data_IF_220615581530
#
_entry.id   IF_220615581530
#
_cell.length_a   1.000
_cell.length_b   1.000
_cell.length_c   1.000
_cell.angle_alpha   90.00
_cell.angle_beta   90.00
_cell.angle_gamma   90.00
#
_symmetry.space_group_name_H-M   'P 1'
#
loop_
_entity.id
_entity.type
_entity.pdbx_description
1 polymer ?
#
# COMPACT_ATOMS: atom_id res chain seq x y z
N UNK A 1 -21.89 18.07 8.79
CA UNK A 1 -21.69 17.02 7.84
C UNK A 1 -20.35 16.28 8.54
N UNK A 2 -20.24 14.97 8.85
CA UNK A 2 -18.94 14.58 10.04
C UNK A 2 -18.06 14.37 8.81
N UNK A 3 -16.97 14.31 8.50
CA UNK A 3 -16.14 13.48 7.56
C UNK A 3 -15.90 12.14 7.82
N UNK A 4 -15.83 11.20 7.15
CA UNK A 4 -15.18 9.80 7.17
C UNK A 4 -13.84 10.16 7.52
N UNK A 5 -13.03 8.69 8.17
CA UNK A 5 -11.72 8.53 8.37
C UNK A 5 -11.45 7.82 7.10
N UNK A 6 -10.57 7.93 6.65
CA UNK A 6 -10.18 7.27 5.22
C UNK A 6 -8.77 6.95 5.12
N UNK A 7 -8.14 5.92 4.58
CA UNK A 7 -6.74 5.46 4.64
C UNK A 7 -6.22 5.17 3.27
N UNK A 8 -5.37 6.08 2.70
CA UNK A 8 -4.50 6.01 1.41
C UNK A 8 -3.72 4.79 1.62
N UNK A 9 -3.51 4.02 0.95
CA UNK A 9 -2.13 2.85 0.78
C UNK A 9 -1.46 3.01 -0.70
N UNK A 10 -0.48 2.61 -0.47
CA UNK A 10 0.57 3.11 -1.57
C UNK A 10 1.52 1.68 -1.65
N UNK A 11 1.93 0.69 -2.34
CA UNK A 11 2.39 -0.15 -2.40
C UNK A 11 3.62 0.04 -3.71
N UNK A 12 4.89 -0.29 -2.99
CA UNK A 12 5.89 -1.35 -4.25
C UNK A 12 6.20 -2.65 -4.48
N UNK A 13 5.89 -3.29 -5.37
CA UNK A 13 5.94 -4.49 -5.34
C UNK A 13 6.99 -4.93 -6.48
N UNK A 14 7.73 -6.38 -6.32
CA UNK A 14 8.60 -6.73 -7.10
C UNK A 14 7.74 -7.08 -9.06
N UNK A 15 6.65 -6.84 -8.93
CA UNK A 15 5.66 -6.55 -9.97
C UNK A 15 4.38 -7.08 -10.24
N UNK A 16 3.98 -7.56 -11.17
CA UNK A 16 2.33 -7.25 -11.18
C UNK A 16 1.45 -8.24 -11.06
N UNK A 17 1.79 -9.89 -10.47
CA UNK A 17 1.55 -10.88 -9.93
C UNK A 17 1.56 -11.38 -8.20
N UNK A 18 0.31 -10.97 -8.06
CA UNK A 18 0.16 -10.90 -6.37
C UNK A 18 0.43 -12.35 -5.74
N UNK A 19 0.36 -12.97 -6.30
CA UNK A 19 0.72 -14.82 -6.06
C UNK A 19 2.36 -15.21 -6.14
N UNK A 20 3.17 -14.52 -6.94
CA UNK A 20 4.24 -14.70 -7.38
C UNK A 20 5.62 -14.04 -6.53
N UNK A 21 5.07 -11.97 -6.88
CA UNK A 21 5.75 -11.00 -6.53
C UNK A 21 5.63 -10.75 -5.05
N UNK A 22 6.48 -9.87 -4.69
CA UNK A 22 6.77 -10.01 -3.01
C UNK A 22 6.46 -8.35 -3.13
N UNK A 23 5.96 -8.03 -1.80
CA UNK A 23 6.16 -6.25 -1.96
C UNK A 23 7.35 -6.21 -1.27
N UNK A 24 7.31 -4.56 -1.53
CA UNK A 24 9.29 -3.76 -1.18
C UNK A 24 8.91 -3.12 -0.29
N UNK A 25 7.96 -1.90 -0.33
CA UNK A 25 7.52 -1.01 0.13
C UNK A 25 6.07 -0.79 0.80
N UNK A 26 5.59 -0.55 2.13
CA UNK A 26 3.90 0.05 2.27
C UNK A 26 4.28 1.28 2.79
N UNK A 27 3.64 1.93 2.29
CA UNK A 27 2.49 3.76 2.24
C UNK A 27 1.34 3.69 2.82
N UNK A 28 1.34 4.12 3.93
CA UNK A 28 -0.07 4.07 4.49
C UNK A 28 -0.15 5.62 5.62
N UNK A 29 -1.06 6.51 4.65
CA UNK A 29 -1.84 7.82 5.65
C UNK A 29 -3.13 7.61 5.75
N UNK A 30 -3.55 7.60 7.11
CA UNK A 30 -4.69 7.81 7.92
C UNK A 30 -5.32 9.43 7.84
N UNK A 31 -6.19 9.44 7.39
CA UNK A 31 -6.45 11.23 7.24
C UNK A 31 -8.15 11.39 7.45
N UNK A 32 -8.27 12.61 7.61
CA UNK A 32 -9.96 13.08 7.74
C UNK A 32 -10.31 14.50 7.33
N UNK A 33 -10.89 14.75 5.85
CA UNK A 33 -10.64 15.79 5.57
C UNK A 33 -9.54 15.84 5.22
N UNK A 34 -8.53 17.10 6.01
CA UNK A 34 -7.62 17.73 5.34
C UNK A 34 -6.66 17.49 6.67
N UNK A 35 -6.90 17.25 7.73
CA UNK A 35 -6.25 16.21 8.97
C UNK A 35 -5.37 15.26 8.53
N UNK A 36 -3.74 15.40 8.46
CA UNK A 36 -3.53 13.83 8.66
C UNK A 36 -3.57 13.12 10.15
N UNK A 37 -4.03 12.40 10.49
CA UNK A 37 -4.25 11.46 11.84
C UNK A 37 -2.88 10.58 11.95
N UNK A 38 -2.63 9.72 10.75
CA UNK A 38 -1.05 8.98 11.17
C UNK A 38 -0.56 9.05 9.68
N UNK A 39 0.82 8.33 10.05
CA UNK A 39 1.94 8.40 8.51
C UNK A 39 2.19 7.63 8.59
N UNK A 40 2.58 6.54 7.99
CA UNK A 40 4.01 5.38 8.30
C UNK A 40 4.12 5.09 6.66
N UNK A 41 5.25 4.56 6.26
CA UNK A 41 6.16 3.75 5.58
C UNK A 41 7.21 3.09 5.89
N UNK A 42 7.59 2.04 5.44
CA UNK A 42 8.34 0.80 5.36
C UNK A 42 9.05 0.52 4.49
N UNK A 43 10.30 0.05 3.71
CA UNK A 43 10.67 -0.53 3.08
C UNK A 43 10.89 -2.38 3.53
N UNK A 44 9.98 -3.14 3.05
CA UNK A 44 10.26 -4.51 3.19
C UNK A 44 11.46 -5.43 3.23
N UNK A 45 11.71 -6.30 3.66
CA UNK A 45 12.45 -7.53 3.10
C UNK A 45 11.76 -8.39 2.07
N UNK A 46 11.88 -8.73 1.04
CA UNK A 46 10.92 -9.88 0.19
C UNK A 46 11.66 -11.08 0.58
N UNK A 47 13.17 -11.32 1.25
CA UNK A 47 13.73 -12.46 1.05
C UNK A 47 13.82 -13.11 -0.08
N UNK A 48 14.30 -12.67 -1.15
CA UNK A 48 14.25 -13.03 -2.70
C UNK A 48 15.19 -11.68 -3.54
N UNK A 49 16.12 -12.12 -3.99
CA UNK A 49 16.67 -11.23 -5.31
C UNK A 49 15.60 -10.00 -5.69
N UNK A 50 15.89 -9.13 -6.12
CA UNK A 50 15.20 -7.61 -6.55
C UNK A 50 15.22 -7.75 -8.04
N UNK A 51 15.00 -7.75 -9.33
CA UNK A 51 15.10 -7.70 -10.38
C UNK A 51 15.77 -6.16 -10.53
N UNK A 52 16.79 -5.72 -11.36
CA UNK A 52 17.59 -4.61 -11.54
C UNK A 52 16.41 -3.76 -12.28
N UNK A 53 15.62 -4.07 -12.99
CA UNK A 53 14.49 -3.51 -13.30
C UNK A 53 13.55 -2.91 -12.39
N UNK A 54 13.13 -3.62 -11.69
CA UNK A 54 12.53 -2.71 -10.14
C UNK A 54 13.13 -2.11 -10.07
N UNK A 55 14.54 -2.14 -9.12
CA UNK A 55 14.89 -1.27 -8.89
C UNK A 55 15.12 0.13 -9.81
N UNK A 56 15.44 -0.02 -11.22
CA UNK A 56 15.28 1.40 -11.95
C UNK A 56 13.85 1.88 -11.62
N UNK A 57 13.00 1.16 -11.67
CA UNK A 57 11.24 1.84 -11.65
C UNK A 57 10.94 2.47 -10.54
N UNK A 58 11.23 1.90 -9.20
CA UNK A 58 11.14 2.19 -7.64
C UNK A 58 11.94 2.98 -7.00
N UNK A 59 13.24 2.92 -7.45
CA UNK A 59 14.64 2.87 -6.67
C UNK A 59 14.68 2.70 -5.32
N UNK A 60 14.12 1.61 -5.75
CA UNK A 60 14.39 0.67 -3.99
C UNK A 60 15.73 -0.50 -4.38
N UNK A 61 16.99 -0.42 -3.74
CA UNK A 61 17.84 -1.36 -4.10
C UNK A 61 18.21 -2.31 -3.42
N UNK A 62 18.74 -3.27 -3.79
CA UNK A 62 19.29 -4.41 -2.27
C UNK A 62 19.64 -4.22 -1.45
N UNK A 63 20.55 -2.63 -1.48
CA UNK A 63 21.16 -2.37 -0.32
C UNK A 63 20.32 -1.44 0.72
N UNK A 64 19.57 -0.75 0.14
CA UNK A 64 18.41 -0.43 1.09
C UNK A 64 17.23 -1.49 1.79
N UNK A 65 17.36 -2.48 1.40
CA UNK A 65 16.53 -3.72 1.75
C UNK A 65 16.99 -4.21 2.91
N UNK A 66 18.52 -4.07 2.56
CA UNK A 66 19.55 -4.77 3.57
C UNK A 66 19.74 -3.99 5.15
N UNK A 67 19.72 -3.40 4.53
CA UNK A 67 20.10 -1.66 5.79
C UNK A 67 18.35 -1.56 6.20
N UNK A 68 17.71 -1.17 5.50
CA UNK A 68 16.23 -0.49 6.35
C UNK A 68 14.72 -1.76 6.00
N UNK A 69 15.34 -2.72 5.53
CA UNK A 69 14.07 -3.36 5.26
C UNK A 69 13.79 -4.29 6.46
N UNK A 70 12.41 -3.91 7.14
CA UNK A 70 11.92 -4.92 8.10
C UNK A 70 10.95 -5.90 7.48
N UNK A 71 10.88 -7.27 8.27
CA UNK A 71 9.91 -8.78 8.01
C UNK A 71 8.96 -8.14 7.26
N UNK A 72 8.14 -8.71 6.66
CA UNK A 72 6.92 -8.60 5.66
C UNK A 72 5.77 -8.39 7.01
N UNK A 73 5.57 -9.55 7.76
CA UNK A 73 4.87 -9.69 8.91
C UNK A 73 4.95 -8.63 9.94
N UNK A 74 5.58 -7.81 10.29
CA UNK A 74 5.90 -6.58 10.69
C UNK A 74 5.08 -5.75 10.25
N UNK A 75 5.39 -5.46 8.94
CA UNK A 75 4.92 -4.46 7.67
C UNK A 75 3.72 -4.81 7.97
N UNK A 76 2.66 -5.80 7.36
CA UNK A 76 1.14 -5.92 7.65
C UNK A 76 0.81 -5.27 8.41
N UNK A 77 1.45 -6.14 9.96
CA UNK A 77 0.51 -5.66 10.99
C UNK A 77 0.17 -4.16 10.99
N UNK A 78 1.22 -3.51 10.95
CA UNK A 78 1.57 -2.13 11.16
C UNK A 78 0.53 -1.71 10.64
N UNK A 79 0.55 -1.55 8.94
CA UNK A 79 -0.54 -1.02 8.54
C UNK A 79 -2.28 -1.30 8.39
N UNK A 80 -2.11 -2.64 8.91
CA UNK A 80 -3.83 -3.23 9.42
C UNK A 80 -3.79 -3.05 10.69
N UNK A 81 -2.94 -2.42 11.87
CA UNK A 81 -3.41 -1.69 12.85
C UNK A 81 -3.58 0.18 12.34
N UNK A 82 -2.56 0.28 11.25
CA UNK A 82 -2.71 1.83 11.38
C UNK A 82 -4.68 2.19 10.85
N UNK A 83 -4.93 0.96 9.30
CA UNK A 83 -5.83 1.09 8.50
C UNK A 83 -7.24 0.88 9.70
N UNK A 84 -7.53 -0.31 10.79
CA UNK A 84 -8.51 -0.35 11.27
C UNK A 84 -9.40 -0.96 10.74
N UNK A 85 -10.47 -0.39 10.46
CA UNK A 85 -11.73 -0.59 9.33
C UNK A 85 -12.02 0.44 8.72
N UNK A 86 -11.28 1.38 8.33
CA UNK A 86 -11.38 2.78 7.64
C UNK A 86 -11.79 2.04 5.87
N UNK A 87 -12.04 2.82 5.02
CA UNK A 87 -11.99 2.42 3.57
C UNK A 87 -10.70 2.79 3.38
N UNK A 88 -10.09 2.02 2.31
CA UNK A 88 -9.00 2.40 1.87
C UNK A 88 -9.17 2.74 0.30
N UNK A 89 -8.58 3.84 0.39
CA UNK A 89 -8.67 4.76 -0.92
C UNK A 89 -7.15 4.61 -1.69
N UNK A 90 -6.94 4.66 -2.77
CA UNK A 90 -5.97 4.79 -3.61
C UNK A 90 -6.26 4.66 -5.13
N UNK A 91 -4.99 4.64 -6.21
CA UNK A 91 -5.10 4.43 -7.46
C UNK A 91 -4.97 3.54 -7.56
N UNK A 92 -5.62 2.76 -8.32
CA UNK A 92 -5.73 1.46 -9.24
C UNK A 92 -6.07 0.50 -7.40
N UNK A 93 -6.67 1.00 -6.71
CA UNK A 93 -6.33 0.22 -5.31
C UNK A 93 -6.57 -1.22 -5.39
N UNK A 94 -7.73 -1.79 -5.78
CA UNK A 94 -7.74 -3.29 -5.96
C UNK A 94 -5.99 -3.88 -6.68
N UNK A 95 -5.03 -3.56 -6.97
CA UNK A 95 -3.75 -4.10 -7.68
C UNK A 95 -3.06 -4.04 -5.92
N UNK A 96 -3.04 -2.64 -5.19
CA UNK A 96 -2.40 -2.94 -3.69
C UNK A 96 -3.44 -4.04 -2.66
N UNK A 97 -4.46 -3.74 -3.05
CA UNK A 97 -5.40 -4.79 -2.16
C UNK A 97 -5.19 -5.88 -2.23
N UNK A 98 -4.69 -6.57 -3.83
CA UNK A 98 -5.03 -8.05 -3.57
C UNK A 98 -3.16 -8.40 -3.39
N UNK A 99 -2.66 -7.71 -3.05
CA UNK A 99 -1.06 -8.25 -2.24
C UNK A 99 -1.45 -8.43 -0.92
N UNK A 100 -2.36 -7.26 -0.44
CA UNK A 100 -2.36 -7.32 1.05
C UNK A 100 -3.46 -8.36 1.60
N UNK A 101 -4.64 -8.69 0.46
CA UNK A 101 -5.65 -9.70 0.92
C UNK A 101 -5.08 -11.15 0.74
N UNK A 102 -3.90 -11.05 -0.06
CA UNK A 102 -3.26 -12.28 -0.27
C UNK A 102 -2.95 -12.99 0.86
N UNK A 103 -2.30 -11.75 1.78
CA UNK A 103 -1.70 -12.18 3.59
C UNK A 103 -2.77 -12.12 4.74
N UNK A 104 -4.51 -11.97 3.93
CA UNK A 104 -5.68 -12.14 4.50
C UNK A 104 -5.74 -10.46 5.79
N UNK A 105 -4.78 -9.44 5.39
CA UNK A 105 -5.24 -8.22 5.71
C UNK A 105 -5.96 -7.26 4.80
N UNK A 106 -6.53 -6.63 5.61
CA UNK A 106 -7.87 -5.39 4.79
C UNK A 106 -8.58 -6.54 4.36
N UNK A 107 -9.63 -7.37 4.06
CA UNK A 107 -10.28 -8.09 3.90
C UNK A 107 -11.31 -7.58 3.80
N UNK A 108 -12.21 -6.85 4.74
CA UNK A 108 -13.32 -6.24 4.93
C UNK A 108 -13.43 -4.69 4.68
N UNK A 109 -12.31 -4.44 4.44
CA UNK A 109 -11.99 -2.76 4.00
C UNK A 109 -12.89 -2.39 2.86
N UNK A 110 -13.70 -1.27 3.11
CA UNK A 110 -13.79 -0.81 1.54
C UNK A 110 -13.04 -0.27 0.59
N UNK A 111 -13.25 -0.14 -0.73
CA UNK A 111 -12.37 -0.03 -1.54
C UNK A 111 -12.69 1.25 -2.50
N UNK A 112 -11.56 2.47 -2.47
CA UNK A 112 -12.19 3.29 -2.97
C UNK A 112 -11.13 4.12 -3.74
N UNK A 113 -11.35 3.42 -5.06
CA UNK A 113 -10.81 3.62 -6.36
C UNK A 113 -10.50 5.19 -6.79
N UNK A 114 -9.10 6.13 -6.73
CA UNK A 114 -9.32 7.17 -7.14
C UNK A 114 -9.25 7.38 -8.30
N UNK A 115 -9.15 6.76 -9.33
CA UNK A 115 -9.24 6.47 -10.76
C UNK A 115 -10.56 6.82 -11.72
N UNK A 116 -11.41 5.99 -11.01
CA UNK A 116 -12.48 5.60 -10.93
C UNK A 116 -13.54 7.26 -10.52
N UNK A 117 -12.94 7.37 -9.15
CA UNK A 117 -14.04 8.82 -8.37
C UNK A 117 -13.37 9.87 -9.48
N UNK A 118 -12.13 10.31 -10.21
CA UNK A 118 -12.03 11.23 -10.81
C UNK A 118 -12.72 11.03 -12.24
N UNK A 119 -12.99 10.14 -12.59
CA UNK A 119 -14.00 9.56 -14.12
C UNK A 119 -15.56 10.27 -13.87
N UNK A 120 -15.69 10.18 -12.28
CA UNK A 120 -17.49 10.57 -12.06
C UNK A 120 -17.42 12.02 -12.09
N UNK A 121 -16.14 12.68 -11.21
CA UNK A 121 -15.81 14.11 -11.16
C UNK A 121 -15.49 14.68 -11.76
N UNK A 122 -15.10 14.47 -13.29
CA UNK A 122 -14.77 15.29 -14.25
C UNK A 122 -15.69 15.26 -15.84
N UNK A 123 -16.34 15.95 -16.24
CA UNK A 123 -16.87 16.23 -17.01
C UNK A 123 -16.58 15.73 -18.21
N UNK A 124 -16.83 14.95 -19.12
CA UNK A 124 -16.60 14.51 -20.30
C UNK A 124 -16.87 15.56 -21.42
#
# INVERSE_FOLDING_TARGET
MSMRTLVSLDLETTGLDNERDAILEIGIVKFRGEEVLEEWSAVINPERPIPAKITELTGITPAMVEMDGIKLWDGLTTARDIAGSAPIIGHNIQFDLGFMRKHRQLEKNQAIDTFELASILVPH
#
